data_IF_995458986673
#
_entry.id   IF_995458986673
#
_cell.length_a   1.000
_cell.length_b   1.000
_cell.length_c   1.000
_cell.angle_alpha   90.00
_cell.angle_beta   90.00
_cell.angle_gamma   90.00
#
_symmetry.space_group_name_H-M   'P 1'
#
loop_
_entity.id
_entity.type
_entity.pdbx_description
1 polymer ?
#
# COMPACT_ATOMS: atom_id res chain seq x y z
N UNK A 1 -0.03 1.87 41.43
CA UNK A 1 1.54 0.82 40.79
C UNK A 1 0.62 -0.29 41.04
N UNK A 2 0.34 -0.51 39.88
CA UNK A 2 -0.34 -1.61 39.20
C UNK A 2 -0.57 -1.51 38.26
N UNK A 3 -0.60 -2.68 36.82
CA UNK A 3 0.71 -3.74 36.53
C UNK A 3 1.04 -3.17 35.17
N UNK A 4 1.97 -4.09 34.82
CA UNK A 4 3.05 -3.45 33.62
C UNK A 4 2.71 -4.30 32.33
N UNK A 5 0.72 -4.53 31.96
CA UNK A 5 0.56 -5.32 30.58
C UNK A 5 -0.72 -3.87 30.40
N UNK A 6 -0.71 -3.69 29.37
CA UNK A 6 -1.50 -3.70 28.55
C UNK A 6 -1.91 -2.12 27.53
N UNK A 7 -0.54 -1.73 26.88
CA UNK A 7 -0.12 -0.71 25.68
C UNK A 7 0.39 -1.25 24.67
N UNK A 8 0.27 -2.35 24.18
CA UNK A 8 1.02 -3.28 22.88
C UNK A 8 0.01 -3.19 22.21
N UNK A 9 -0.53 -2.83 21.46
CA UNK A 9 -1.72 -2.82 19.38
C UNK A 9 -1.53 -2.06 18.22
N UNK A 10 -1.14 -0.57 18.95
CA UNK A 10 -0.57 0.11 17.77
C UNK A 10 1.29 0.03 17.72
N UNK A 11 1.34 -0.87 18.61
CA UNK A 11 3.12 -1.38 18.52
C UNK A 11 3.37 -2.77 18.00
N UNK A 12 1.85 -3.37 17.49
CA UNK A 12 2.63 -4.48 17.23
C UNK A 12 2.47 -5.00 15.94
N UNK A 13 1.75 -4.23 14.86
CA UNK A 13 2.74 -4.16 13.15
C UNK A 13 3.78 -4.16 12.76
N UNK A 14 4.59 -4.18 13.89
CA UNK A 14 6.40 -4.46 13.73
C UNK A 14 6.45 -6.28 14.37
N UNK A 15 5.53 -6.73 14.88
CA UNK A 15 5.91 -8.28 15.64
C UNK A 15 5.21 -8.89 15.27
N UNK A 16 4.41 -8.93 14.34
CA UNK A 16 3.18 -10.24 13.99
C UNK A 16 3.51 -11.01 12.38
N UNK A 17 4.44 -10.61 12.06
CA UNK A 17 5.01 -11.02 11.04
C UNK A 17 6.09 -12.03 10.85
N UNK A 18 6.17 -12.51 11.79
CA UNK A 18 7.43 -13.86 12.37
C UNK A 18 6.83 -15.41 11.97
N UNK A 19 5.64 -15.44 10.84
CA UNK A 19 4.97 -16.34 10.65
C UNK A 19 4.46 -17.23 9.39
N UNK A 20 5.22 -16.86 8.34
CA UNK A 20 5.31 -17.97 7.16
C UNK A 20 6.61 -17.86 6.07
N UNK A 21 7.39 -18.47 6.49
CA UNK A 21 8.77 -18.60 5.62
C UNK A 21 8.19 -18.87 4.43
N UNK A 22 8.19 -18.18 3.22
CA UNK A 22 8.61 -18.52 1.85
C UNK A 22 9.60 -17.36 1.07
N UNK A 23 10.50 -18.56 0.68
CA UNK A 23 11.73 -17.78 0.24
C UNK A 23 11.01 -17.07 -1.01
N UNK A 24 11.55 -15.68 -1.12
CA UNK A 24 11.23 -15.19 -2.18
C UNK A 24 12.89 -15.20 -3.27
N UNK A 25 12.73 -15.83 -4.29
CA UNK A 25 14.04 -15.44 -5.37
C UNK A 25 14.06 -14.61 -6.03
N UNK A 26 15.13 -14.11 -5.95
CA UNK A 26 16.15 -12.45 -6.90
C UNK A 26 15.20 -12.76 -7.87
N UNK A 27 13.86 -12.18 -8.43
CA UNK A 27 13.57 -11.89 -9.75
C UNK A 27 13.99 -10.81 -10.27
N UNK A 28 14.40 -11.59 -11.79
CA UNK A 28 15.37 -10.09 -12.44
C UNK A 28 15.10 -9.10 -12.92
N UNK A 29 16.14 -8.62 -13.12
CA UNK A 29 16.68 -7.01 -13.41
C UNK A 29 15.77 -6.51 -14.56
N UNK A 30 14.64 -5.27 -14.50
CA UNK A 30 14.30 -4.74 -15.30
C UNK A 30 14.72 -4.46 -16.95
N UNK A 31 15.98 -4.95 -17.04
CA UNK A 31 16.85 -4.86 -18.10
C UNK A 31 16.62 -6.51 -18.89
N UNK A 32 16.22 -7.11 -18.09
CA UNK A 32 15.84 -8.57 -18.55
C UNK A 32 14.79 -8.99 -19.86
N UNK A 33 13.95 -8.30 -18.50
CA UNK A 33 12.66 -8.39 -19.31
C UNK A 33 12.02 -7.28 -20.63
N UNK A 34 13.16 -6.16 -20.78
CA UNK A 34 12.97 -5.33 -22.17
C UNK A 34 13.45 -6.27 -23.38
N UNK A 35 14.58 -7.44 -23.03
CA UNK A 35 15.31 -8.09 -23.47
C UNK A 35 14.48 -9.11 -24.50
N UNK A 36 13.65 -9.65 -23.49
CA UNK A 36 12.12 -10.71 -23.75
C UNK A 36 11.25 -10.24 -24.58
N UNK A 37 11.02 -9.17 -24.67
CA UNK A 37 10.30 -8.42 -26.04
C UNK A 37 10.38 -8.69 -27.31
N UNK A 38 11.66 -9.12 -27.82
CA UNK A 38 12.41 -9.48 -29.26
C UNK A 38 12.04 -11.03 -29.52
N UNK A 39 11.53 -12.16 -28.36
CA UNK A 39 10.88 -13.17 -28.98
C UNK A 39 10.15 -14.25 -28.01
N UNK A 40 9.17 -13.95 -27.93
CA UNK A 40 7.98 -15.19 -27.75
C UNK A 40 6.40 -14.60 -28.86
N UNK A 41 6.97 -15.49 -29.60
CA UNK A 41 5.63 -15.84 -30.46
C UNK A 41 4.06 -16.51 -29.99
N UNK A 42 3.21 -16.44 -30.17
CA UNK A 42 1.76 -16.68 -30.58
C UNK A 42 1.46 -17.58 -29.21
N UNK A 43 0.71 -16.85 -28.41
CA UNK A 43 -0.78 -17.61 -27.89
C UNK A 43 -1.43 -15.82 -28.40
N UNK A 44 -2.72 -16.77 -28.92
CA UNK A 44 -3.74 -15.79 -29.15
C UNK A 44 -4.51 -15.54 -27.69
N UNK A 45 -4.74 -14.95 -27.24
CA UNK A 45 -5.85 -14.92 -25.75
C UNK A 45 -6.50 -13.55 -26.95
N UNK A 46 -7.67 -13.98 -27.18
CA UNK A 46 -8.81 -12.87 -27.20
C UNK A 46 -9.25 -12.11 -26.62
N UNK A 47 -9.07 -11.62 -25.70
CA UNK A 47 -8.83 -9.66 -25.24
C UNK A 47 -8.09 -9.48 -25.32
N UNK A 48 -8.47 -8.01 -25.64
CA UNK A 48 -8.02 -6.95 -26.85
C UNK A 48 -6.48 -5.99 -25.26
N UNK A 49 -5.31 -6.10 -26.09
CA UNK A 49 -4.56 -5.83 -24.83
C UNK A 49 -5.03 -4.31 -24.30
N UNK A 50 -4.99 -3.91 -23.31
CA UNK A 50 -5.18 -2.19 -23.25
C UNK A 50 -4.13 -1.82 -23.31
N UNK A 51 -4.63 -0.49 -24.15
CA UNK A 51 -3.37 0.43 -24.78
C UNK A 51 -2.81 1.25 -23.13
N UNK A 52 -1.72 1.26 -23.21
CA UNK A 52 -0.67 1.80 -22.28
C UNK A 52 -0.84 3.17 -21.44
N UNK A 53 -1.10 3.89 -22.32
CA UNK A 53 -2.15 5.21 -22.52
C UNK A 53 -3.49 5.17 -21.74
N UNK A 54 -4.06 4.65 -21.85
CA UNK A 54 -5.52 4.07 -20.97
C UNK A 54 -4.95 3.57 -19.04
N UNK A 55 -3.97 3.40 -19.03
CA UNK A 55 -3.33 3.57 -17.62
C UNK A 55 -3.01 4.99 -17.04
N UNK A 56 -1.99 5.51 -18.15
CA UNK A 56 -2.01 7.06 -17.20
C UNK A 56 -2.66 7.78 -17.17
N UNK A 57 -2.66 8.84 -15.62
CA UNK A 57 -3.48 9.25 -15.13
C UNK A 57 -3.72 9.15 -13.26
N UNK A 58 -4.30 9.55 -12.75
CA UNK A 58 -4.46 9.39 -11.51
C UNK A 58 -5.71 8.57 -11.23
N UNK A 59 -5.42 7.21 -10.04
CA UNK A 59 -6.59 6.50 -9.93
C UNK A 59 -6.86 6.16 -8.57
N UNK A 60 -8.05 6.21 -7.76
CA UNK A 60 -8.21 6.49 -6.17
C UNK A 60 -8.34 4.71 -6.37
N UNK A 61 -8.02 4.56 -5.29
CA UNK A 61 -7.66 3.22 -4.33
C UNK A 61 -9.53 2.89 -3.79
N UNK A 62 -10.59 2.20 -4.42
CA UNK A 62 -11.88 1.87 -4.06
C UNK A 62 -12.07 0.73 -2.93
N UNK A 63 -11.30 -0.46 -3.32
CA UNK A 63 -11.20 -1.69 -2.42
C UNK A 63 -10.05 -2.29 -2.67
N UNK A 64 -9.36 -3.14 -1.46
CA UNK A 64 -8.20 -4.37 -1.64
C UNK A 64 -8.73 -5.35 -0.88
N UNK A 65 -8.29 -6.51 -1.39
CA UNK A 65 -9.01 -7.66 -1.13
C UNK A 65 -10.65 -7.87 -0.25
N UNK A 66 -10.94 -7.34 -1.37
CA UNK A 66 -12.45 -7.00 -1.12
C UNK A 66 -13.16 -5.80 0.01
N UNK A 67 -12.29 -5.35 0.59
CA UNK A 67 -12.30 -4.32 2.05
C UNK A 67 -12.29 -2.87 1.21
N UNK A 68 -13.06 -1.99 1.76
CA UNK A 68 -12.84 -0.65 1.37
C UNK A 68 -11.75 0.21 2.50
N UNK A 69 -10.91 1.21 2.16
CA UNK A 69 -9.93 1.84 2.11
C UNK A 69 -9.75 2.38 3.56
N UNK A 70 -10.70 2.24 3.89
CA UNK A 70 -11.23 2.55 5.82
C UNK A 70 -11.41 1.05 6.32
N UNK A 71 -12.21 0.15 5.99
CA UNK A 71 -11.62 -0.89 6.65
C UNK A 71 -10.56 -1.73 6.86
N UNK A 72 -9.88 -1.71 5.33
CA UNK A 72 -8.63 -1.95 5.32
C UNK A 72 -7.40 -1.62 6.59
N UNK A 73 -7.67 -0.19 6.52
CA UNK A 73 -6.53 0.82 7.76
C UNK A 73 -7.36 0.56 8.76
N UNK A 74 -8.53 0.08 9.19
CA UNK A 74 -9.33 0.23 10.48
C UNK A 74 -8.47 -1.29 11.27
N UNK A 75 -8.61 -2.64 9.77
CA UNK A 75 -8.26 -3.91 10.67
C UNK A 75 -6.39 -3.71 10.84
N UNK A 76 -5.36 -2.42 10.79
CA UNK A 76 -4.24 -2.40 11.65
C UNK A 76 -4.53 -1.60 13.25
N UNK A 77 -5.20 -0.85 13.32
CA UNK A 77 -6.10 -0.34 14.94
C UNK A 77 -6.36 -1.53 15.82
N UNK A 78 -5.78 -1.87 16.79
CA UNK A 78 -5.78 -2.84 17.60
C UNK A 78 -5.60 -1.92 19.18
N UNK A 79 -6.71 -2.19 19.95
CA UNK A 79 -6.78 -1.55 21.30
C UNK A 79 -7.25 -0.30 21.66
N UNK A 80 -8.39 0.48 20.54
CA UNK A 80 -9.14 1.53 21.89
C UNK A 80 -10.23 1.88 20.22
N UNK A 81 -11.32 2.29 21.08
CA UNK A 81 -11.80 3.58 19.73
C UNK A 81 -11.15 4.45 18.54
N UNK A 82 -11.17 4.32 17.54
CA UNK A 82 -10.11 4.11 16.47
C UNK A 82 -11.11 5.26 15.08
N UNK A 83 -11.53 6.46 15.01
CA UNK A 83 -12.19 6.80 13.75
C UNK A 83 -11.22 7.32 12.95
N UNK A 84 -10.98 6.07 11.55
CA UNK A 84 -10.30 6.95 10.57
C UNK A 84 -10.97 7.23 9.77
N UNK A 85 -10.15 8.41 9.12
CA UNK A 85 -10.52 9.02 7.89
C UNK A 85 -9.55 9.31 6.89
N UNK A 86 -9.77 8.86 5.69
CA UNK A 86 -9.20 7.99 4.61
C UNK A 86 -9.24 10.09 3.81
N UNK A 87 -8.22 11.00 3.75
CA UNK A 87 -8.01 11.60 3.32
C UNK A 87 -7.40 11.28 1.22
N UNK A 88 -6.69 10.46 1.31
CA UNK A 88 -6.09 10.66 -0.33
C UNK A 88 -5.81 9.15 -0.31
N UNK A 89 -5.75 8.00 -1.19
CA UNK A 89 -5.17 6.95 -1.42
C UNK A 89 -4.98 6.19 -3.12
N UNK A 90 -4.30 7.09 -3.77
CA UNK A 90 -4.20 6.99 -4.94
C UNK A 90 -2.80 6.59 -5.84
N UNK A 91 -3.14 6.09 -6.96
CA UNK A 91 -1.78 6.02 -7.81
C UNK A 91 -1.54 6.79 -8.53
N UNK A 92 -0.81 6.68 -9.14
CA UNK A 92 -0.77 7.76 -10.80
C UNK A 92 0.84 7.25 -11.27
N UNK A 93 -0.01 6.86 -12.37
CA UNK A 93 0.58 6.32 -13.56
C UNK A 93 1.07 6.99 -14.87
N UNK A 94 2.45 7.84 -14.97
CA UNK A 94 2.87 8.83 -16.28
C UNK A 94 3.42 8.34 -17.33
N UNK A 95 3.66 8.96 -18.25
CA UNK A 95 3.81 8.66 -19.87
C UNK A 95 5.33 8.06 -19.66
N UNK A 96 5.98 8.51 -18.89
CA UNK A 96 7.21 8.11 -18.94
C UNK A 96 7.81 7.14 -18.11
N UNK A 97 6.89 6.24 -18.03
CA UNK A 97 6.80 4.49 -16.88
C UNK A 97 7.12 5.01 -15.43
N UNK A 98 6.80 6.18 -14.95
CA UNK A 98 7.04 6.59 -13.37
C UNK A 98 5.73 5.86 -12.48
N UNK A 99 5.63 5.78 -11.84
CA UNK A 99 4.60 6.00 -10.99
C UNK A 99 4.75 6.35 -9.48
N UNK A 100 3.72 6.79 -8.81
CA UNK A 100 3.66 7.09 -7.50
C UNK A 100 2.41 6.57 -6.77
N UNK A 101 2.73 5.72 -5.40
CA UNK A 101 1.29 5.74 -4.72
C UNK A 101 1.55 6.81 -3.39
N UNK A 102 0.31 7.42 -3.74
CA UNK A 102 0.31 8.87 -2.80
C UNK A 102 -1.24 8.22 -1.42
N UNK A 103 -0.54 8.33 -0.16
CA UNK A 103 -1.51 8.17 1.06
C UNK A 103 -1.43 9.22 1.96
N UNK A 104 -2.41 9.71 2.39
CA UNK A 104 -2.98 10.17 3.64
C UNK A 104 -3.86 9.87 4.12
N UNK A 105 -3.80 10.08 5.42
CA UNK A 105 -4.93 9.75 6.31
C UNK A 105 -5.17 10.51 7.97
N UNK A 106 -5.86 10.40 8.41
CA UNK A 106 -6.36 11.07 10.10
C UNK A 106 -6.68 10.31 10.78
N UNK A 107 -6.53 9.40 11.93
CA UNK A 107 -6.27 8.81 13.00
C UNK A 107 -6.92 9.40 14.20
N UNK A 108 -7.92 9.32 14.72
CA UNK A 108 -8.33 9.92 15.91
C UNK A 108 -8.31 8.95 16.65
N UNK A 109 -7.56 8.65 18.06
CA UNK A 109 -7.49 7.72 19.12
C UNK A 109 -8.19 8.31 20.30
N UNK A 110 -9.11 7.42 20.79
CA UNK A 110 -9.77 7.47 22.45
C UNK A 110 -9.36 6.13 22.96
N UNK A 111 -8.70 6.48 23.99
CA UNK A 111 -8.09 6.02 24.98
C UNK A 111 -8.63 6.04 26.17
N UNK A 112 -9.59 5.46 27.23
CA UNK A 112 -10.14 5.44 28.38
C UNK A 112 -8.91 6.04 29.53
N UNK A 113 -7.76 5.77 29.54
CA UNK A 113 -6.69 6.09 30.20
C UNK A 113 -6.37 7.25 29.48
N UNK A 114 -5.96 7.64 28.39
CA UNK A 114 -5.20 8.72 28.19
C UNK A 114 -5.97 9.87 27.42
N UNK A 115 -5.60 11.30 27.53
CA UNK A 115 -5.71 12.55 26.74
C UNK A 115 -6.42 11.65 25.26
N UNK A 116 -7.52 11.95 24.49
CA UNK A 116 -7.48 11.45 23.05
C UNK A 116 -6.61 12.28 22.07
N UNK A 117 -5.84 11.49 21.16
CA UNK A 117 -5.34 12.11 20.75
C UNK A 117 -5.00 11.82 18.79
N UNK A 118 -4.39 12.85 17.99
CA UNK A 118 -5.28 12.77 16.85
C UNK A 118 -3.83 12.63 16.07
N UNK A 119 -3.42 11.81 14.78
CA UNK A 119 -2.41 11.14 14.00
C UNK A 119 -2.66 11.37 12.92
N UNK A 120 -1.95 11.96 12.39
CA UNK A 120 -1.94 12.14 10.70
C UNK A 120 -0.73 11.52 9.98
N UNK A 121 -0.78 10.71 9.06
CA UNK A 121 0.01 10.02 8.67
C UNK A 121 -0.10 10.31 7.17
N UNK A 122 1.31 10.18 6.78
CA UNK A 122 0.98 10.50 4.72
C UNK A 122 2.37 9.75 4.53
N UNK A 123 1.78 9.04 3.40
CA UNK A 123 3.58 8.45 3.26
C UNK A 123 2.97 8.89 1.34
N UNK A 124 4.30 8.78 0.87
CA UNK A 124 4.21 8.36 -1.26
C UNK A 124 5.56 7.45 -1.39
N UNK A 125 4.88 6.28 -1.96
CA UNK A 125 5.79 5.11 -2.62
C UNK A 125 6.00 5.76 -4.05
N UNK A 126 7.29 5.73 -4.72
CA UNK A 126 7.26 5.68 -6.06
C UNK A 126 8.51 4.63 -6.51
N UNK A 127 8.30 4.77 -8.12
CA UNK A 127 8.97 4.01 -9.06
C UNK A 127 8.88 3.77 -10.12
N UNK A 128 9.38 2.90 -10.96
CA UNK A 128 9.38 2.61 -12.62
C UNK A 128 7.74 1.59 -12.74
N UNK A 129 7.43 1.30 -13.71
CA UNK A 129 6.06 0.41 -13.91
C UNK A 129 6.54 0.20 -15.39
N UNK A 130 5.86 -1.52 -16.03
CA UNK A 130 6.27 -1.69 -16.88
C UNK A 130 4.50 -2.83 -17.33
N UNK A 131 4.01 -2.19 -18.56
CA UNK A 131 2.56 -2.99 -19.01
C UNK A 131 3.39 -3.54 -20.40
N UNK A 132 2.80 -4.69 -20.84
CA UNK A 132 2.39 -5.47 -22.08
C UNK A 132 1.04 -5.32 -22.72
N UNK A 133 -0.22 -4.52 -22.07
CA UNK A 133 -1.39 -4.54 -22.53
C UNK A 133 -2.44 -5.37 -21.54
N UNK A 134 -1.61 -6.22 -20.64
CA UNK A 134 -2.40 -7.23 -19.72
C UNK A 134 -2.04 -7.25 -18.51
N UNK A 135 -0.23 -7.38 -18.49
CA UNK A 135 0.33 -7.63 -16.81
C UNK A 135 1.07 -6.28 -16.86
N UNK A 136 0.38 -5.80 -15.70
CA UNK A 136 1.07 -4.35 -15.04
C UNK A 136 2.06 -5.25 -14.10
N UNK A 137 3.42 -4.56 -14.44
CA UNK A 137 4.66 -4.36 -13.18
C UNK A 137 5.12 -3.64 -12.76
N UNK A 138 4.99 -3.32 -11.75
CA UNK A 138 5.38 -1.95 -10.78
C UNK A 138 7.06 -2.41 -10.05
N UNK A 139 7.56 -1.40 -9.84
CA UNK A 139 8.89 -1.46 -9.27
C UNK A 139 9.42 -0.32 -8.68
N UNK A 140 9.38 -0.86 -7.09
CA UNK A 140 9.66 0.48 -6.16
C UNK A 140 11.12 0.87 -6.06
N UNK A 141 11.41 2.27 -5.88
CA UNK A 141 11.98 2.81 -5.96
C UNK A 141 12.72 3.54 -4.08
N UNK A 142 11.79 4.09 -4.31
CA UNK A 142 11.61 5.83 -3.06
C UNK A 142 10.69 5.40 -2.56
N UNK A 143 10.78 5.93 -0.94
CA UNK A 143 9.25 5.64 -0.44
C UNK A 143 9.94 6.88 0.98
N UNK A 144 8.69 7.55 1.00
CA UNK A 144 9.02 9.04 2.56
C UNK A 144 7.67 8.38 2.80
N UNK A 145 7.81 8.26 4.46
CA UNK A 145 6.39 8.64 5.39
C UNK A 145 6.88 9.83 6.40
N UNK A 146 5.50 10.40 6.73
CA UNK A 146 5.85 11.33 7.80
C UNK A 146 4.39 11.08 8.90
N UNK A 147 4.87 11.10 9.91
CA UNK A 147 3.88 10.83 10.92
C UNK A 147 3.85 12.10 12.10
N UNK A 148 2.55 12.88 12.17
CA UNK A 148 2.65 14.16 13.04
C UNK A 148 1.41 13.67 14.50
N UNK A 149 1.35 14.06 15.45
CA UNK A 149 0.53 13.68 16.24
C UNK A 149 -0.28 15.44 17.49
N UNK A 150 -0.85 14.93 17.36
CA UNK A 150 -1.56 16.22 18.58
C UNK A 150 -2.15 15.41 19.84
N UNK A 151 -1.58 15.38 21.21
CA UNK A 151 -0.27 16.87 21.45
C UNK A 151 0.70 15.93 21.01
N UNK A 152 2.01 17.08 20.27
CA UNK A 152 3.01 16.93 19.56
C UNK A 152 3.80 15.77 20.47
N UNK A 153 3.84 15.45 21.27
CA UNK A 153 4.35 14.73 22.41
C UNK A 153 4.00 13.51 22.62
N UNK A 154 2.84 12.58 21.94
CA UNK A 154 2.28 11.70 22.39
C UNK A 154 3.25 10.65 22.09
N UNK A 155 4.13 10.49 21.13
CA UNK A 155 5.45 9.22 21.49
C UNK A 155 6.05 9.54 22.60
N UNK A 156 6.59 10.76 22.95
CA UNK A 156 7.20 10.93 24.31
C UNK A 156 6.28 10.04 25.41
N UNK A 157 5.18 10.24 25.48
CA UNK A 157 4.25 10.26 26.83
C UNK A 157 3.96 8.60 26.70
N UNK A 158 3.41 8.00 25.53
CA UNK A 158 2.89 7.16 25.12
C UNK A 158 3.76 5.60 24.66
N UNK A 159 4.46 5.85 23.79
CA UNK A 159 5.35 4.94 23.33
C UNK A 159 6.19 5.19 23.80
N UNK A 160 6.98 3.79 23.76
CA UNK A 160 8.22 3.11 24.66
C UNK A 160 9.32 3.53 23.03
N UNK A 161 8.71 3.54 21.76
CA UNK A 161 8.81 3.73 20.49
C UNK A 161 9.08 4.74 19.91
N UNK A 162 10.06 5.33 19.21
CA UNK A 162 10.27 6.63 18.13
C UNK A 162 9.83 6.86 17.37
N UNK A 163 9.46 8.27 16.83
CA UNK A 163 8.53 8.47 15.93
C UNK A 163 9.27 8.04 14.56
N UNK A 164 10.06 7.63 14.69
CA UNK A 164 11.21 6.72 13.87
C UNK A 164 10.69 5.56 12.54
N UNK A 165 10.43 4.54 14.20
CA UNK A 165 9.98 3.28 13.99
C UNK A 165 8.84 3.33 13.73
N UNK A 166 7.99 4.06 14.12
CA UNK A 166 6.50 4.22 13.64
C UNK A 166 6.82 4.36 12.28
N UNK A 167 7.41 5.18 11.85
CA UNK A 167 6.99 5.86 10.06
C UNK A 167 7.85 4.80 9.37
N UNK A 168 8.83 3.97 10.00
CA UNK A 168 9.33 2.49 9.23
C UNK A 168 8.41 1.12 9.27
N UNK A 169 7.81 1.21 10.50
CA UNK A 169 6.50 0.09 10.44
C UNK A 169 5.54 0.79 9.12
N UNK A 170 5.05 1.54 9.00
CA UNK A 170 4.32 1.74 8.41
C UNK A 170 4.48 1.86 7.50
N UNK A 171 5.93 2.35 6.44
CA UNK A 171 6.28 1.58 5.56
C UNK A 171 6.26 0.68 4.75
N UNK A 172 6.86 -0.36 6.36
CA UNK A 172 6.91 -1.60 5.90
C UNK A 172 5.28 -2.47 5.65
N UNK A 173 4.46 -1.95 6.44
CA UNK A 173 3.08 -2.65 6.21
C UNK A 173 2.34 -1.81 5.16
N UNK A 174 2.64 -1.20 4.47
CA UNK A 174 1.88 0.07 3.46
C UNK A 174 2.56 -0.94 2.08
N UNK A 175 3.89 -1.25 2.05
CA UNK A 175 4.55 -2.33 1.41
C UNK A 175 4.49 -3.54 1.23
N UNK A 176 4.34 -4.10 2.18
CA UNK A 176 3.93 -5.72 2.16
C UNK A 176 2.40 -5.98 1.48
N UNK A 177 1.85 -4.75 1.98
CA UNK A 177 -0.08 -4.99 2.14
C UNK A 177 -0.64 -4.93 0.56
N UNK A 178 -0.29 -3.13 0.52
CA UNK A 178 -0.71 -2.57 -0.61
C UNK A 178 -0.06 -2.64 -1.94
N UNK A 179 1.66 -2.54 -1.83
CA UNK A 179 2.24 -2.37 -2.61
C UNK A 179 2.95 -3.48 -3.55
N UNK A 180 3.38 -4.48 -2.68
CA UNK A 180 3.93 -5.76 -3.06
C UNK A 180 3.51 -7.25 -3.44
N UNK A 181 1.43 -7.24 -2.92
CA UNK A 181 0.94 -8.31 -3.55
C UNK A 181 0.59 -7.94 -5.30
N UNK A 182 0.81 -6.81 -5.27
CA UNK A 182 0.21 -6.39 -6.30
C UNK A 182 1.69 -5.82 -7.50
N UNK A 183 2.53 -5.93 -7.13
CA UNK A 183 3.96 -5.64 -7.60
C UNK A 183 3.96 -6.22 -9.03
N UNK A 184 3.05 -7.42 -9.65
CA UNK A 184 3.25 -8.21 -10.36
C UNK A 184 1.66 -8.57 -10.66
N UNK A 185 0.98 -7.80 -11.55
CA UNK A 185 -0.46 -8.54 -11.57
C UNK A 185 -1.24 -7.95 -13.26
N UNK A 186 -2.27 -8.94 -13.31
CA UNK A 186 -2.97 -8.99 -14.24
C UNK A 186 -4.43 -7.55 -14.21
N UNK A 187 -4.31 -6.71 -15.01
CA UNK A 187 -4.54 -5.27 -15.05
C UNK A 187 -6.12 -5.70 -16.00
N UNK A 188 -6.88 -5.73 -15.96
CA UNK A 188 -8.56 -5.19 -16.23
C UNK A 188 -9.33 -4.18 -16.46
N UNK A 189 -9.42 -3.22 -17.15
CA UNK A 189 -9.91 -1.91 -17.34
C UNK A 189 -11.18 -2.49 -17.94
N UNK A 190 -12.32 -1.80 -16.82
CA UNK A 190 -13.65 -1.64 -16.83
C UNK A 190 -14.03 -0.05 -17.55
N UNK A 191 -14.35 0.38 -18.36
CA UNK A 191 -15.08 1.97 -17.88
C UNK A 191 -13.67 2.68 -17.55
N UNK A 192 -14.42 3.18 -16.20
CA UNK A 192 -13.40 4.19 -15.33
C UNK A 192 -12.71 3.65 -14.56
N UNK A 193 -13.22 2.10 -14.06
CA UNK A 193 -12.32 1.13 -13.21
C UNK A 193 -11.40 0.36 -13.85
N UNK A 194 -10.53 -0.09 -12.88
CA UNK A 194 -8.55 -1.01 -13.57
C UNK A 194 -8.64 -1.84 -12.29
N UNK A 195 -9.01 -3.14 -12.66
CA UNK A 195 -8.99 -4.20 -12.02
C UNK A 195 -7.89 -4.57 -11.92
N UNK A 196 -6.98 -4.49 -10.64
CA UNK A 196 -5.43 -5.36 -10.45
C UNK A 196 -5.81 -6.72 -9.97
N UNK A 197 -5.61 -7.96 -10.38
CA UNK A 197 -5.45 -9.18 -9.62
C UNK A 197 -4.22 -9.86 -9.94
N UNK A 198 -4.15 -10.69 -8.25
CA UNK A 198 -2.77 -11.18 -8.42
C UNK A 198 -2.60 -12.58 -8.64
N UNK A 199 -1.65 -13.10 -8.82
CA UNK A 199 -1.48 -14.28 -9.26
C UNK A 199 -1.99 -15.77 -8.47
N UNK A 200 -2.52 -14.98 -6.84
CA UNK A 200 -3.47 -15.87 -6.09
C UNK A 200 -4.97 -15.53 -6.37
N UNK A 201 -5.28 -14.72 -6.88
CA UNK A 201 -6.68 -14.23 -7.34
C UNK A 201 -7.16 -12.80 -6.23
N UNK A 202 -6.24 -12.54 -5.95
CA UNK A 202 -6.72 -11.50 -4.87
C UNK A 202 -6.93 -10.14 -5.60
N UNK A 203 -7.85 -9.19 -5.33
CA UNK A 203 -8.46 -7.85 -6.07
C UNK A 203 -8.14 -6.83 -5.33
N UNK A 204 -7.61 -5.78 -6.24
CA UNK A 204 -6.98 -4.49 -6.02
C UNK A 204 -8.13 -3.68 -7.19
N UNK A 205 -9.04 -3.15 -6.55
CA UNK A 205 -9.98 -1.97 -7.30
C UNK A 205 -9.67 -0.44 -7.43
N UNK A 206 -9.69 0.31 -8.59
CA UNK A 206 -9.28 1.56 -8.81
C UNK A 206 -10.04 2.15 -9.78
N UNK A 207 -10.51 3.65 -9.47
CA UNK A 207 -11.09 4.22 -10.02
C UNK A 207 -10.71 5.79 -10.57
N UNK A 208 -10.79 6.03 -12.07
CA UNK A 208 -9.80 6.67 -12.57
C UNK A 208 -10.80 8.38 -12.15
N UNK A 209 -9.76 9.16 -11.71
CA UNK A 209 -10.16 10.85 -11.73
C UNK A 209 -9.92 11.58 -12.34
#
# INVERSE_FOLDING_TARGET
>A
MIPKSFVISILLVGMMFLGVIGCGQDLEKPEELIKEKSEESGVESSTSPLANEELHGSWELVSIFGQTPKEYLESFTVGGEAEITVKHLNFVFAADDSWTFDLAEKTVMDFPDIPQATLEATGTWSGTYAFDGQTLSIFTKESEVHIATDPKDFFQVVFDRALAEAEQDYDEGVRSDLIQPFARSTATKQSNTLVLTTATGEEMVLEKQ
#
